data_IF_113888098007
#
_entry.id   IF_113888098007
#
_cell.length_a   1.000
_cell.length_b   1.000
_cell.length_c   1.000
_cell.angle_alpha   90.00
_cell.angle_beta   90.00
_cell.angle_gamma   90.00
#
_symmetry.space_group_name_H-M   'P 1'
#
loop_
_entity.id
_entity.type
_entity.pdbx_description
1 polymer ?
#
# COMPACT_ATOMS: atom_id res chain seq x y z
N UNK A 1 6.47 -5.59 13.24
CA UNK A 1 6.19 -4.17 12.13
C UNK A 1 7.56 -3.54 13.05
N UNK A 2 8.26 -3.90 13.85
CA UNK A 2 9.43 -3.08 14.21
C UNK A 2 10.94 -3.33 13.72
N UNK A 3 10.71 -4.23 12.79
CA UNK A 3 11.66 -4.25 11.75
C UNK A 3 11.23 -3.47 10.25
N UNK A 4 9.83 -3.38 10.15
CA UNK A 4 9.91 -2.76 9.06
C UNK A 4 10.54 -1.34 9.50
N UNK A 5 10.24 -1.07 10.53
CA UNK A 5 10.54 0.56 11.11
C UNK A 5 12.16 0.73 11.09
N UNK A 6 12.65 -0.48 11.35
CA UNK A 6 13.93 -0.30 11.27
C UNK A 6 14.65 -0.19 9.64
N UNK A 7 13.89 -0.96 8.80
CA UNK A 7 14.19 -0.79 7.15
C UNK A 7 13.82 0.56 6.62
N UNK A 8 12.81 0.99 7.09
CA UNK A 8 11.73 2.39 6.43
C UNK A 8 13.10 3.43 6.35
N UNK A 9 14.03 4.01 6.89
CA UNK A 9 14.96 4.71 6.58
C UNK A 9 15.53 4.28 5.33
N UNK A 10 16.26 3.16 5.36
CA UNK A 10 16.90 2.37 4.51
C UNK A 10 16.44 2.27 2.84
N UNK A 11 14.71 2.51 3.38
CA UNK A 11 14.12 2.14 1.92
C UNK A 11 14.19 3.35 0.89
N UNK A 12 13.66 4.45 2.24
CA UNK A 12 13.91 5.62 1.59
C UNK A 12 14.97 6.40 1.55
N UNK A 13 16.03 6.28 1.58
CA UNK A 13 17.09 6.40 0.75
C UNK A 13 17.42 5.91 0.33
N UNK A 14 17.21 4.50 -0.58
CA UNK A 14 17.23 3.89 -1.70
C UNK A 14 16.43 4.33 -2.75
N UNK A 15 15.07 4.53 -2.14
CA UNK A 15 13.95 5.19 -3.12
C UNK A 15 14.21 6.79 -3.43
N UNK A 16 15.24 7.47 -2.43
CA UNK A 16 15.40 8.91 -2.80
C UNK A 16 16.44 8.59 -3.80
N UNK A 17 17.71 7.90 -4.11
CA UNK A 17 18.35 7.46 -5.34
C UNK A 17 18.21 7.04 -6.60
N UNK A 18 16.74 7.03 -6.45
CA UNK A 18 16.11 6.58 -8.02
C UNK A 18 16.15 8.02 -8.74
N UNK A 19 16.42 8.35 -9.83
CA UNK A 19 16.20 9.31 -10.99
C UNK A 19 15.21 9.15 -11.58
N UNK A 20 14.87 10.46 -12.66
CA UNK A 20 13.87 10.18 -13.83
C UNK A 20 12.60 10.29 -13.19
N UNK A 21 12.01 9.72 -14.30
CA UNK A 21 10.45 9.51 -14.02
C UNK A 21 9.88 8.92 -12.62
N UNK A 22 9.91 7.76 -12.54
CA UNK A 22 10.47 7.55 -11.27
C UNK A 22 10.78 8.16 -10.08
N UNK A 23 11.39 8.60 -9.97
CA UNK A 23 12.15 9.70 -9.48
C UNK A 23 11.28 10.50 -8.97
N UNK A 24 10.88 11.43 -9.82
CA UNK A 24 9.90 12.45 -9.89
C UNK A 24 8.42 11.79 -8.81
N UNK A 25 7.94 10.90 -9.59
CA UNK A 25 6.62 10.24 -8.79
C UNK A 25 7.12 9.69 -6.93
N UNK A 26 8.50 9.44 -6.30
CA UNK A 26 8.67 8.84 -5.73
C UNK A 26 8.72 10.36 -4.75
N UNK A 27 9.41 11.24 -5.27
CA UNK A 27 9.70 12.46 -4.46
C UNK A 27 7.97 13.27 -4.18
N UNK A 28 7.39 13.40 -5.32
CA UNK A 28 5.64 13.33 -4.67
C UNK A 28 5.19 13.17 -3.60
N UNK A 29 5.11 11.03 -3.18
CA UNK A 29 5.35 10.81 -2.44
C UNK A 29 5.76 10.75 -1.30
N UNK A 30 6.97 11.57 -1.43
CA UNK A 30 7.73 11.56 0.12
C UNK A 30 6.94 12.89 0.74
N UNK A 31 6.60 14.15 -0.48
CA UNK A 31 6.02 15.25 -0.04
C UNK A 31 4.80 15.18 0.74
N UNK A 32 4.48 13.69 0.53
CA UNK A 32 2.88 13.76 2.16
C UNK A 32 3.69 13.42 3.57
N UNK A 33 5.08 13.25 3.09
CA UNK A 33 5.40 13.26 4.82
C UNK A 33 5.47 14.52 5.55
N UNK A 34 5.98 15.04 4.76
CA UNK A 34 5.67 16.95 5.19
C UNK A 34 4.95 17.56 5.65
N UNK A 35 3.58 16.57 5.66
CA UNK A 35 2.00 17.03 6.22
C UNK A 35 1.60 16.15 7.48
N UNK A 36 2.48 15.38 7.87
CA UNK A 36 2.62 13.94 9.01
C UNK A 36 3.76 13.03 9.03
N UNK A 37 4.15 13.28 10.09
CA UNK A 37 5.34 12.35 11.11
C UNK A 37 4.62 11.34 11.86
N UNK A 38 3.26 10.41 11.67
CA UNK A 38 3.22 9.55 12.08
C UNK A 38 3.82 8.48 11.84
N UNK A 39 4.09 7.18 12.37
CA UNK A 39 5.19 6.29 12.20
C UNK A 39 4.26 5.42 11.13
N UNK A 40 2.83 5.31 11.17
CA UNK A 40 2.18 4.51 10.32
C UNK A 40 2.33 5.43 8.83
N UNK A 41 2.40 6.73 9.27
CA UNK A 41 2.53 7.14 7.55
C UNK A 41 3.51 7.22 6.60
N UNK A 42 4.79 7.49 7.79
CA UNK A 42 5.76 6.46 7.03
C UNK A 42 5.95 5.37 6.76
N UNK A 43 5.75 4.15 7.61
CA UNK A 43 5.65 3.09 6.96
C UNK A 43 4.97 2.77 5.42
N UNK A 44 3.86 3.51 5.21
CA UNK A 44 2.76 3.69 4.24
C UNK A 44 3.75 3.91 3.05
N UNK A 45 4.35 5.19 2.84
CA UNK A 45 5.14 6.15 2.00
C UNK A 45 6.31 5.26 1.79
N UNK A 46 6.88 4.79 2.19
CA UNK A 46 8.53 3.70 2.61
C UNK A 46 7.80 2.51 1.64
N UNK A 47 5.97 1.99 1.85
CA UNK A 47 5.83 0.72 0.88
C UNK A 47 5.36 1.52 -0.41
N UNK A 48 5.17 2.07 -0.44
CA UNK A 48 4.57 3.12 -1.77
C UNK A 48 5.64 3.62 -2.68
N UNK A 49 6.64 4.39 -2.11
CA UNK A 49 7.91 4.35 -2.73
C UNK A 49 8.81 3.19 -3.38
N UNK A 50 8.55 1.74 -2.41
CA UNK A 50 9.01 0.67 -2.74
C UNK A 50 8.56 0.21 -4.19
N UNK A 51 7.10 -0.01 -3.83
CA UNK A 51 6.41 0.01 -5.46
C UNK A 51 6.69 0.53 -6.92
N UNK A 52 6.57 2.05 -6.42
CA UNK A 52 7.12 3.03 -7.26
C UNK A 52 8.51 2.11 -8.45
N UNK A 53 9.44 2.38 -7.38
CA UNK A 53 10.77 2.06 -7.31
C UNK A 53 11.44 0.71 -8.13
N UNK A 54 10.35 -0.26 -7.75
CA UNK A 54 10.25 -1.78 -8.43
C UNK A 54 9.73 -1.91 -9.76
N UNK A 55 9.15 -0.29 -10.16
CA UNK A 55 8.50 -0.63 -11.61
C UNK A 55 7.15 -0.57 -11.62
N UNK A 56 6.37 -1.33 -10.73
CA UNK A 56 5.57 -1.51 -10.81
C UNK A 56 4.49 -0.26 -10.02
N UNK A 57 2.88 -0.05 -10.75
CA UNK A 57 2.21 0.70 -10.66
C UNK A 57 1.19 0.43 -8.88
N UNK A 58 1.00 1.82 -8.64
CA UNK A 58 0.64 2.41 -7.15
C UNK A 58 -0.83 1.43 -7.21
N UNK A 59 -1.54 1.82 -8.53
CA UNK A 59 -3.14 1.47 -9.14
C UNK A 59 -2.95 -0.13 -9.16
N UNK A 60 -1.90 -1.17 -9.33
CA UNK A 60 -2.46 -2.54 -9.91
C UNK A 60 -2.51 -3.19 -8.15
N UNK A 61 -1.45 -2.27 -6.98
CA UNK A 61 -1.82 -3.07 -5.81
C UNK A 61 -2.70 -1.82 -4.51
N UNK A 62 -2.49 -0.47 -4.70
CA UNK A 62 -3.74 -0.19 -3.86
C UNK A 62 -4.77 0.51 -4.94
N UNK A 63 -5.92 0.66 -4.14
CA UNK A 63 -7.14 1.29 -4.71
C UNK A 63 -7.81 1.95 -3.77
N UNK A 64 -8.26 3.50 -3.54
CA UNK A 64 -8.37 4.19 -2.81
C UNK A 64 -9.92 4.12 -2.96
N UNK A 65 -10.84 3.93 -2.19
CA UNK A 65 -12.27 3.70 -1.79
C UNK A 65 -13.12 4.80 -0.99
N UNK A 66 -14.07 5.44 -1.01
CA UNK A 66 -14.87 6.34 -0.28
C UNK A 66 -15.05 5.67 0.81
N UNK A 67 -15.68 4.81 0.45
CA UNK A 67 -16.66 3.92 1.78
C UNK A 67 -16.88 2.39 1.36
N UNK A 68 -17.14 1.61 2.43
CA UNK A 68 -17.21 0.34 2.06
C UNK A 68 -18.21 -0.46 1.13
N UNK A 69 -19.23 0.60 0.89
CA UNK A 69 -20.49 0.42 -0.01
C UNK A 69 -19.92 0.12 -1.69
N UNK A 70 -18.58 1.08 -2.15
CA UNK A 70 -18.51 1.11 -2.77
C UNK A 70 -16.86 0.05 -3.64
N UNK A 71 -16.60 -0.23 -2.38
CA UNK A 71 -15.87 -1.57 -2.13
C UNK A 71 -16.64 -3.08 -3.12
N UNK A 72 -17.22 -3.01 -1.94
CA UNK A 72 -19.08 -4.42 -2.10
C UNK A 72 -18.97 -3.91 -3.71
N UNK A 73 -19.75 -2.79 -4.52
CA UNK A 73 -19.65 -2.57 -5.64
C UNK A 73 -18.92 -3.20 -6.82
N UNK A 74 -17.53 -3.01 -6.31
CA UNK A 74 -16.29 -3.33 -6.95
C UNK A 74 -15.72 -4.24 -6.89
N UNK A 75 -16.27 -5.00 -5.80
CA UNK A 75 -15.41 -6.49 -4.92
C UNK A 75 -15.16 -7.19 -6.23
N UNK A 76 -16.21 -8.08 -6.88
CA UNK A 76 -16.27 -8.74 -7.77
C UNK A 76 -14.95 -8.97 -9.14
N UNK A 77 -14.77 -7.87 -9.12
CA UNK A 77 -13.42 -7.12 -10.12
C UNK A 77 -12.30 -7.05 -9.71
N UNK A 78 -12.68 -7.26 -8.31
CA UNK A 78 -10.61 -7.35 -8.06
C UNK A 78 -10.38 -8.40 -7.85
N UNK A 79 -9.19 -8.85 -8.38
CA UNK A 79 -8.50 -9.94 -8.46
C UNK A 79 -7.70 -10.40 -7.32
N UNK A 80 -6.78 -9.32 -6.64
CA UNK A 80 -5.78 -8.61 -5.73
C UNK A 80 -5.94 -7.07 -5.46
N UNK A 81 -6.20 -6.86 -4.61
CA UNK A 81 -5.80 -5.87 -4.36
C UNK A 81 -5.91 -5.33 -2.82
N UNK A 82 -5.20 -4.04 -2.24
CA UNK A 82 -5.06 -3.61 -0.92
C UNK A 82 -6.06 -2.45 -1.37
N UNK A 83 -7.71 -2.41 -1.00
CA UNK A 83 -8.57 -1.30 -0.62
C UNK A 83 -8.25 -0.52 0.19
N UNK A 84 -8.21 0.84 0.06
CA UNK A 84 -8.01 1.81 1.29
C UNK A 84 -9.27 2.78 1.33
N UNK A 85 -9.54 2.93 2.50
CA UNK A 85 -10.72 3.94 2.97
C UNK A 85 -10.01 4.96 4.09
N UNK A 86 -10.07 5.95 3.17
CA UNK A 86 -10.41 7.21 4.07
C UNK A 86 -11.35 7.75 5.00
N UNK A 87 -11.47 7.65 6.91
CA UNK A 87 -12.48 7.78 7.36
C UNK A 87 -12.40 9.59 7.27
N UNK A 88 -13.97 9.86 5.80
CA UNK A 88 -14.05 11.04 5.97
C UNK A 88 -14.63 11.55 7.57
N UNK A 89 -14.88 10.60 8.16
CA UNK A 89 -16.32 10.83 9.38
C UNK A 89 -15.68 11.32 10.54
N UNK A 90 -14.33 10.67 11.12
CA UNK A 90 -13.36 11.37 12.04
C UNK A 90 -12.74 12.70 11.43
N UNK A 91 -13.11 14.10 11.93
CA UNK A 91 -12.58 14.85 12.29
C UNK A 91 -11.06 14.59 12.66
N UNK A 92 -10.57 13.21 13.23
CA UNK A 92 -9.18 12.86 13.66
C UNK A 92 -8.46 12.65 12.02
N UNK A 93 -7.56 13.86 11.57
CA UNK A 93 -6.21 13.75 10.87
C UNK A 93 -6.41 12.45 10.08
N UNK A 94 -6.97 12.17 9.07
CA UNK A 94 -6.15 10.86 8.23
C UNK A 94 -5.63 9.73 8.61
N UNK A 95 -6.60 8.93 9.35
CA UNK A 95 -6.34 7.57 9.84
C UNK A 95 -7.00 6.83 8.71
N UNK A 96 -6.21 6.50 7.59
CA UNK A 96 -6.72 5.52 6.19
C UNK A 96 -6.10 3.73 6.15
N UNK A 97 -7.74 3.02 6.51
CA UNK A 97 -7.51 2.00 6.76
C UNK A 97 -7.09 1.22 5.38
N UNK A 98 -6.66 -0.10 5.54
CA UNK A 98 -6.97 -0.87 4.53
C UNK A 98 -7.17 -2.16 4.53
N UNK A 99 -7.83 -2.45 3.89
CA UNK A 99 -8.70 -4.12 3.25
C UNK A 99 -7.97 -4.93 2.63
N UNK A 100 -7.79 -5.85 2.89
CA UNK A 100 -6.91 -6.96 1.74
C UNK A 100 -8.20 -7.40 1.05
N UNK A 101 -8.15 -7.27 -0.20
CA UNK A 101 -9.16 -8.02 -1.13
C UNK A 101 -8.43 -9.16 -2.25
N UNK A 102 -9.21 -9.89 -2.03
CA UNK A 102 -8.35 -11.32 -2.76
C UNK A 102 -9.45 -12.09 -3.71
N UNK A 103 -9.38 -12.37 -5.10
CA UNK A 103 -10.70 -13.03 -5.92
C UNK A 103 -12.54 -12.66 -5.49
N UNK A 104 -12.08 -11.11 -5.08
CA UNK A 104 -13.67 -10.71 -5.23
C UNK A 104 -14.44 -11.14 -3.48
N UNK A 105 -12.88 -11.27 -2.85
CA UNK A 105 -13.74 -11.72 -1.29
C UNK A 105 -12.18 -10.95 -0.91
N UNK A 106 -13.46 -10.21 0.71
CA UNK A 106 -12.27 -9.16 1.52
C UNK A 106 -11.78 -10.92 2.62
N UNK A 107 -10.54 -10.57 2.53
CA UNK A 107 -9.91 -11.52 3.59
C UNK A 107 -9.62 -11.09 5.20
N UNK A 108 -9.21 -9.36 4.95
CA UNK A 108 -8.75 -8.80 6.18
C UNK A 108 -9.54 -7.79 5.94
N UNK A 109 -9.95 -6.91 7.17
CA UNK A 109 -10.51 -5.44 7.28
C UNK A 109 -9.90 -4.64 8.17
N UNK A 110 -9.84 -3.20 8.18
CA UNK A 110 -9.29 -2.09 9.14
C UNK A 110 -7.87 -2.08 9.73
N UNK A 111 -7.15 -2.86 8.94
CA UNK A 111 -5.93 -2.51 9.21
C UNK A 111 -5.30 -1.47 8.35
N UNK A 112 -3.73 -1.27 8.77
CA UNK A 112 -2.83 -0.15 8.89
C UNK A 112 -2.29 -0.56 7.33
N UNK A 113 -2.23 0.12 6.24
CA UNK A 113 -1.96 -0.02 4.76
C UNK A 113 -0.39 -0.87 4.89
N UNK A 114 0.74 -0.93 6.10
CA UNK A 114 1.54 -1.24 5.70
C UNK A 114 1.76 -2.82 6.41
N UNK A 115 0.51 -3.29 7.39
CA UNK A 115 0.06 -4.32 8.10
C UNK A 115 -0.67 -5.29 7.10
N UNK A 116 -1.41 -4.90 5.98
CA UNK A 116 -1.73 -5.24 4.29
C UNK A 116 -1.08 -5.81 4.00
N UNK A 117 0.28 -4.83 3.23
CA UNK A 117 1.12 -5.59 2.27
C UNK A 117 1.88 -6.40 2.87
N UNK A 118 2.12 -6.32 4.25
CA UNK A 118 2.98 -7.93 4.95
C UNK A 118 2.58 -9.01 5.06
N UNK A 119 1.02 -8.59 5.62
CA UNK A 119 0.29 -10.26 5.36
C UNK A 119 -0.45 -10.46 4.17
N UNK A 120 -0.43 -9.26 2.89
CA UNK A 120 -0.50 -9.67 1.61
C UNK A 120 0.17 -10.63 0.89
N UNK A 121 1.63 -10.26 1.05
CA UNK A 121 3.12 -10.98 1.28
C UNK A 121 3.15 -12.30 1.52
N UNK A 122 2.61 -12.85 2.89
CA UNK A 122 2.46 -13.42 3.44
C UNK A 122 1.88 -14.40 3.33
N UNK A 123 0.22 -13.68 3.12
CA UNK A 123 -0.62 -14.94 2.38
C UNK A 123 -0.57 -15.10 0.73
N UNK A 124 0.51 -14.61 0.24
CA UNK A 124 0.68 -15.06 -0.73
C UNK A 124 1.30 -16.20 -0.79
N UNK A 125 2.24 -15.81 -0.44
CA UNK A 125 3.64 -17.41 0.06
C UNK A 125 2.75 -18.16 0.20
N UNK A 126 2.40 -18.54 1.85
CA UNK A 126 1.29 -19.20 2.30
C UNK A 126 0.27 -20.58 1.67
N UNK A 127 -0.26 -19.50 0.79
CA UNK A 127 -1.38 -20.21 -0.08
C UNK A 127 -0.78 -20.49 -1.41
N UNK A 128 0.55 -20.18 -1.86
CA UNK A 128 0.99 -20.56 -2.82
C UNK A 128 0.60 -20.00 -4.34
N UNK A 129 -0.06 -18.56 -3.38
CA UNK A 129 -0.94 -17.98 -4.77
C UNK A 129 0.13 -17.49 -5.90
N UNK A 130 -0.12 -17.69 -7.50
CA UNK A 130 0.75 -17.04 -8.28
C UNK A 130 0.11 -15.45 -7.81
N UNK A 131 1.93 -14.95 -7.80
CA UNK A 131 2.21 -13.17 -8.00
C UNK A 131 1.18 -12.55 -9.67
N UNK A 132 0.40 -11.66 -8.78
CA UNK A 132 -0.71 -10.90 -10.11
C UNK A 132 0.90 -10.76 -10.92
N UNK A 133 0.90 -10.82 -12.64
CA UNK A 133 1.30 -10.42 -13.37
C UNK A 133 2.01 -9.05 -13.80
N UNK A 134 1.12 -8.00 -13.05
CA UNK A 134 1.26 -6.62 -12.86
C UNK A 134 2.08 -6.33 -11.70
N UNK A 135 3.02 -7.56 -11.06
CA UNK A 135 3.66 -7.13 -9.76
C UNK A 135 4.76 -8.07 -10.18
N UNK A 136 4.87 -8.52 -10.56
CA UNK A 136 6.57 -9.52 -10.86
C UNK A 136 7.76 -9.05 -10.22
N UNK A 137 8.01 -8.11 -9.59
CA UNK A 137 9.08 -7.26 -9.21
C UNK A 137 9.01 -7.17 -7.93
N UNK A 138 7.52 -7.38 -7.17
CA UNK A 138 7.77 -7.43 -5.77
C UNK A 138 7.81 -8.74 -5.07
N UNK A 139 8.41 -9.63 -5.70
CA UNK A 139 9.09 -11.08 -5.23
C UNK A 139 10.08 -11.63 -5.97
#
# INVERSE_FOLDING_TARGET
MAKLDKCTPKLMDLASSRGGAKGEIIGRIKDMLLENNAVEVWREVAIHCLVVYLGEKEEDLFKEFANTQEIEADLEKQVMKIAIIGDLSTMELNHKTGTIIVEGIRILIGMDISRCCALLTGIIYALNLSYPKELKYTC
#
